data_IF_668614135081
#
_entry.id   IF_668614135081
#
_cell.length_a   1.000
_cell.length_b   1.000
_cell.length_c   1.000
_cell.angle_alpha   90.00
_cell.angle_beta   90.00
_cell.angle_gamma   90.00
#
_symmetry.space_group_name_H-M   'P 1'
#
loop_
_entity.id
_entity.type
_entity.pdbx_description
1 polymer ?
#
# COMPACT_ATOMS: atom_id res chain seq x y z
N UNK A 1 12.19 -31.77 -26.49
CA UNK A 1 11.39 -31.09 -26.99
C UNK A 1 10.95 -29.92 -25.97
N UNK A 2 11.28 -28.74 -26.16
CA UNK A 2 10.79 -28.09 -24.83
C UNK A 2 9.82 -27.32 -25.25
N UNK A 3 8.19 -26.74 -24.25
CA UNK A 3 7.19 -26.85 -24.02
C UNK A 3 7.49 -25.22 -24.60
N UNK A 4 7.05 -24.93 -25.87
CA UNK A 4 6.92 -23.65 -26.66
C UNK A 4 5.79 -22.47 -25.97
N UNK A 5 5.52 -23.06 -24.88
CA UNK A 5 4.60 -22.05 -24.34
C UNK A 5 5.12 -20.97 -22.52
N UNK A 6 6.12 -21.16 -22.22
CA UNK A 6 7.06 -20.82 -21.40
C UNK A 6 7.50 -19.55 -21.12
N UNK A 7 7.68 -18.84 -22.58
CA UNK A 7 7.43 -17.60 -22.41
C UNK A 7 6.69 -16.28 -23.02
N UNK A 8 5.87 -16.03 -22.54
CA UNK A 8 4.75 -14.68 -23.46
C UNK A 8 6.48 -13.46 -23.59
N UNK A 9 6.55 -13.81 -24.42
CA UNK A 9 7.50 -12.45 -25.08
C UNK A 9 6.57 -11.76 -25.53
N UNK A 10 5.81 -10.42 -24.84
CA UNK A 10 5.51 -9.92 -25.27
C UNK A 10 6.46 -8.46 -25.95
N UNK A 11 7.16 -8.35 -26.70
CA UNK A 11 7.89 -7.63 -27.64
C UNK A 11 7.45 -5.96 -27.35
N UNK A 12 7.89 -5.09 -26.38
CA UNK A 12 7.68 -3.77 -26.11
C UNK A 12 6.02 -2.88 -26.12
N UNK A 13 5.42 -3.61 -25.49
CA UNK A 13 4.16 -2.84 -24.85
C UNK A 13 3.33 -3.01 -23.57
N UNK A 14 4.47 -3.74 -22.71
CA UNK A 14 4.28 -3.50 -21.30
C UNK A 14 5.28 -3.13 -20.28
N UNK A 15 5.19 -2.56 -19.45
CA UNK A 15 5.56 -2.55 -18.33
C UNK A 15 6.86 -3.91 -18.23
N UNK A 16 7.67 -3.20 -18.08
CA UNK A 16 9.28 -4.16 -17.73
C UNK A 16 8.80 -4.95 -16.67
N UNK A 17 8.29 -4.36 -15.39
CA UNK A 17 8.28 -5.35 -14.54
C UNK A 17 7.05 -6.58 -14.66
N UNK A 18 6.18 -6.05 -15.58
CA UNK A 18 4.68 -6.81 -15.80
C UNK A 18 5.48 -8.44 -16.35
N UNK A 19 6.61 -7.70 -17.21
CA UNK A 19 6.68 -9.06 -18.23
C UNK A 19 7.82 -9.73 -17.65
N UNK A 20 8.30 -9.25 -16.65
CA UNK A 20 8.82 -10.02 -15.58
C UNK A 20 8.26 -10.90 -14.49
N UNK A 21 7.33 -10.60 -13.95
CA UNK A 21 6.52 -10.64 -13.10
C UNK A 21 5.54 -12.23 -13.98
N UNK A 22 5.04 -11.84 -14.86
CA UNK A 22 4.76 -13.09 -15.96
C UNK A 22 5.56 -13.92 -16.34
N UNK A 23 6.41 -13.69 -16.68
CA UNK A 23 7.56 -14.84 -17.10
C UNK A 23 7.85 -15.64 -15.67
N UNK A 24 8.13 -14.92 -14.45
CA UNK A 24 8.65 -15.78 -12.84
C UNK A 24 7.42 -16.68 -12.62
N UNK A 25 6.03 -16.23 -12.76
CA UNK A 25 5.06 -16.71 -12.43
C UNK A 25 4.76 -18.02 -13.32
N UNK A 26 4.78 -18.06 -14.70
CA UNK A 26 4.88 -18.66 -15.52
C UNK A 26 6.04 -19.68 -16.13
N UNK A 27 7.05 -19.81 -14.96
CA UNK A 27 8.08 -20.14 -15.17
C UNK A 27 8.13 -21.75 -14.54
N UNK A 28 7.57 -21.60 -13.22
CA UNK A 28 7.58 -22.82 -12.33
C UNK A 28 6.26 -24.42 -12.57
N UNK A 29 4.83 -23.59 -13.08
CA UNK A 29 4.15 -24.50 -13.73
C UNK A 29 4.90 -25.25 -14.89
N UNK A 30 5.75 -24.39 -15.74
CA UNK A 30 5.97 -24.55 -17.37
C UNK A 30 7.19 -25.75 -17.06
N UNK A 31 8.53 -25.88 -16.07
CA UNK A 31 9.22 -26.02 -16.10
C UNK A 31 9.54 -26.94 -14.78
N UNK A 32 8.90 -26.68 -13.81
CA UNK A 32 8.65 -27.43 -12.62
C UNK A 32 9.59 -26.51 -11.70
N UNK A 33 9.89 -27.04 -10.45
CA UNK A 33 10.97 -26.81 -9.61
C UNK A 33 12.53 -26.78 -10.33
N UNK A 34 13.26 -25.56 -9.89
CA UNK A 34 14.77 -25.85 -10.84
C UNK A 34 15.45 -26.36 -10.02
N UNK A 35 15.31 -26.83 -8.56
CA UNK A 35 15.67 -27.43 -7.55
C UNK A 35 15.59 -29.46 -8.06
N UNK A 36 15.00 -29.53 -8.68
CA UNK A 36 15.00 -30.94 -9.17
C UNK A 36 15.31 -31.72 -10.83
N UNK A 37 15.44 -30.29 -11.37
CA UNK A 37 16.22 -30.76 -12.58
C UNK A 37 17.20 -31.46 -12.55
N UNK A 38 17.21 -32.62 -13.43
CA UNK A 38 18.31 -33.86 -13.83
C UNK A 38 19.65 -33.06 -14.33
N UNK A 39 20.48 -32.74 -13.53
CA UNK A 39 21.71 -31.79 -13.59
C UNK A 39 22.96 -33.57 -13.26
N UNK A 40 23.26 -34.09 -14.05
CA UNK A 40 24.26 -34.95 -14.04
C UNK A 40 25.77 -34.37 -13.74
N UNK A 41 26.10 -33.09 -13.57
CA UNK A 41 27.25 -32.42 -13.42
C UNK A 41 27.03 -31.70 -11.76
N UNK A 42 25.67 -32.33 -10.74
CA UNK A 42 25.16 -31.46 -9.52
C UNK A 42 26.26 -31.81 -8.80
N UNK A 43 27.26 -30.79 -7.78
CA UNK A 43 27.71 -31.16 -7.35
C UNK A 43 27.31 -31.59 -5.99
N UNK A 44 25.92 -30.92 -5.65
CA UNK A 44 25.29 -31.26 -4.23
C UNK A 44 24.96 -33.05 -4.20
N UNK A 45 24.85 -33.38 -5.06
CA UNK A 45 24.50 -35.08 -5.19
C UNK A 45 25.78 -35.76 -4.79
N UNK A 46 27.42 -35.07 -5.24
CA UNK A 46 28.51 -35.77 -4.95
C UNK A 46 28.61 -35.50 -3.80
N UNK A 47 28.84 -34.40 -3.32
CA UNK A 47 28.90 -34.15 -1.90
C UNK A 47 28.03 -34.32 -0.57
N UNK A 48 26.56 -34.71 -0.80
CA UNK A 48 25.77 -34.81 -0.11
C UNK A 48 25.03 -36.09 0.29
N UNK A 49 25.35 -36.98 -1.18
CA UNK A 49 24.96 -38.37 -1.02
C UNK A 49 23.28 -38.56 -0.14
N UNK A 50 22.99 -39.68 0.71
CA UNK A 50 21.63 -39.69 1.10
C UNK A 50 20.99 -38.36 1.67
N UNK A 51 21.97 -37.53 1.53
CA UNK A 51 21.05 -36.24 2.66
C UNK A 51 20.77 -35.23 1.47
N UNK A 52 21.11 -35.23 0.20
CA UNK A 52 20.94 -34.79 -1.18
C UNK A 52 19.63 -34.62 -1.00
N UNK A 53 18.47 -35.56 -1.01
CA UNK A 53 17.09 -35.47 -0.69
C UNK A 53 16.22 -34.78 0.53
N UNK A 54 16.94 -34.37 1.37
CA UNK A 54 16.38 -33.59 2.21
C UNK A 54 17.08 -31.74 2.14
N UNK A 55 18.49 -31.70 1.48
CA UNK A 55 18.96 -30.80 0.98
C UNK A 55 17.90 -30.20 -0.21
N UNK A 56 17.72 -31.16 -1.22
CA UNK A 56 17.04 -30.57 -2.04
C UNK A 56 15.77 -30.03 -1.59
N UNK A 57 15.12 -30.36 -0.54
CA UNK A 57 13.97 -29.75 0.25
C UNK A 57 14.12 -28.40 0.93
N UNK A 58 14.95 -28.04 0.84
CA UNK A 58 15.59 -26.58 1.90
C UNK A 58 15.98 -27.27 3.32
N UNK A 59 16.03 -28.21 3.34
CA UNK A 59 16.04 -29.14 5.12
C UNK A 59 15.10 -28.94 5.59
N UNK A 60 14.21 -28.64 5.46
CA UNK A 60 12.89 -28.46 6.17
C UNK A 60 13.06 -26.72 6.82
N UNK A 61 14.34 -26.59 7.34
CA UNK A 61 14.35 -25.55 7.81
C UNK A 61 13.70 -24.35 6.94
N UNK A 62 13.96 -24.29 5.69
CA UNK A 62 13.42 -22.72 4.49
C UNK A 62 11.93 -22.40 4.97
N UNK A 63 11.20 -24.39 4.91
CA UNK A 63 9.68 -24.01 5.77
C UNK A 63 9.47 -23.87 6.80
N UNK A 64 10.35 -23.65 7.75
CA UNK A 64 10.44 -23.52 9.01
C UNK A 64 10.42 -21.68 9.47
N UNK A 65 10.87 -20.95 8.34
CA UNK A 65 11.78 -19.97 8.27
C UNK A 65 10.48 -19.25 7.49
N UNK A 66 9.94 -19.95 6.71
CA UNK A 66 8.63 -19.44 5.49
C UNK A 66 7.52 -19.54 6.00
N UNK A 67 7.02 -20.06 7.09
CA UNK A 67 5.95 -20.14 8.26
C UNK A 67 6.03 -19.64 9.00
N UNK A 68 7.07 -18.92 10.00
CA UNK A 68 7.42 -18.25 11.10
C UNK A 68 7.90 -16.77 10.97
N UNK A 69 8.58 -16.58 10.20
CA UNK A 69 8.71 -15.22 9.12
C UNK A 69 8.45 -14.59 8.30
N UNK A 70 8.33 -15.58 6.78
CA UNK A 70 8.17 -14.79 5.91
C UNK A 70 6.39 -14.64 5.30
N UNK A 71 6.08 -15.78 5.71
CA UNK A 71 4.07 -15.91 5.84
C UNK A 71 3.64 -14.59 6.61
N UNK A 72 3.92 -14.47 8.05
CA UNK A 72 3.51 -13.36 9.17
C UNK A 72 4.02 -12.08 8.47
N UNK A 73 4.90 -11.91 7.90
CA UNK A 73 5.24 -10.70 7.55
C UNK A 73 4.61 -9.95 6.04
N UNK A 74 4.51 -11.15 5.19
CA UNK A 74 3.62 -11.15 4.29
C UNK A 74 2.37 -10.64 4.31
N UNK A 75 1.65 -11.05 5.62
CA UNK A 75 0.27 -11.18 5.80
C UNK A 75 0.30 -9.76 6.38
N UNK A 76 1.24 -9.44 7.02
CA UNK A 76 1.34 -8.08 8.10
C UNK A 76 1.33 -7.31 6.62
N UNK A 77 2.22 -6.83 6.11
CA UNK A 77 2.42 -5.94 4.76
C UNK A 77 1.03 -5.48 4.02
N UNK A 78 0.34 -6.64 3.55
CA UNK A 78 -0.91 -6.40 2.94
C UNK A 78 -2.48 -6.37 3.47
N UNK A 79 -2.05 -6.25 4.77
CA UNK A 79 -3.05 -5.72 6.40
C UNK A 79 -2.34 -4.34 6.06
N UNK A 80 -1.57 -3.95 6.48
CA UNK A 80 -1.02 -2.30 6.49
C UNK A 80 -1.57 -1.62 5.26
N UNK A 81 -1.42 -2.47 4.19
CA UNK A 81 -1.65 -1.72 2.03
C UNK A 81 -3.01 -1.92 2.17
N UNK A 82 -3.61 -2.27 2.73
CA UNK A 82 -5.19 -2.47 2.88
C UNK A 82 -5.92 -1.71 3.88
N UNK A 83 -5.29 -1.05 5.38
CA UNK A 83 -5.20 0.17 5.84
C UNK A 83 -5.20 1.29 5.58
N UNK A 84 -4.11 1.26 4.82
CA UNK A 84 -3.67 2.71 4.22
C UNK A 84 -4.81 3.02 2.99
N UNK A 85 -4.97 2.37 2.10
CA UNK A 85 -5.59 2.39 1.49
C UNK A 85 -7.47 2.49 1.62
N UNK A 86 -7.87 1.78 2.96
CA UNK A 86 -9.29 2.00 2.85
C UNK A 86 -9.72 2.46 4.06
N UNK A 87 -8.54 2.96 4.87
CA UNK A 87 -9.13 3.64 6.54
C UNK A 87 -8.13 4.92 6.18
N UNK A 88 -7.06 5.41 5.53
CA UNK A 88 -6.45 6.50 5.40
C UNK A 88 -7.20 7.34 4.47
N UNK A 89 -7.12 6.72 3.43
CA UNK A 89 -7.82 7.55 1.76
C UNK A 89 -9.33 7.62 2.21
N UNK A 90 -10.01 6.72 3.10
CA UNK A 90 -11.38 7.34 2.99
C UNK A 90 -11.30 8.49 4.18
N UNK A 91 -10.68 8.60 4.99
CA UNK A 91 -10.55 9.47 6.19
C UNK A 91 -10.21 10.86 5.39
N UNK A 92 -9.07 10.95 4.48
CA UNK A 92 -8.58 11.72 3.49
C UNK A 92 -9.70 12.57 2.75
N UNK A 93 -10.32 11.67 1.90
CA UNK A 93 -11.67 12.06 1.28
C UNK A 93 -12.33 12.74 1.96
N UNK A 94 -12.68 12.28 3.04
CA UNK A 94 -14.02 12.64 4.46
C UNK A 94 -13.35 14.48 4.67
N UNK A 95 -12.31 14.21 5.26
CA UNK A 95 -11.91 15.39 5.49
C UNK A 95 -11.61 16.79 4.00
N UNK A 96 -10.92 16.11 2.62
CA UNK A 96 -11.41 17.20 1.76
C UNK A 96 -12.73 17.51 1.51
N UNK A 97 -13.89 16.78 2.06
CA UNK A 97 -15.61 17.55 1.77
C UNK A 97 -15.68 18.79 2.32
N UNK A 98 -15.33 18.45 3.52
CA UNK A 98 -15.20 19.79 4.63
C UNK A 98 -15.11 21.22 4.13
N UNK A 99 -13.71 21.95 3.30
CA UNK A 99 -13.79 23.11 2.77
C UNK A 99 -15.05 23.01 1.41
N UNK A 100 -15.29 21.96 0.69
CA UNK A 100 -15.79 22.00 0.02
C UNK A 100 -17.56 22.85 0.31
N UNK A 101 -17.86 21.91 1.32
CA UNK A 101 -19.09 22.11 2.49
C UNK A 101 -19.50 23.51 2.81
N UNK A 102 -17.89 24.12 3.66
CA UNK A 102 -17.82 25.11 3.92
C UNK A 102 -17.87 26.47 2.95
N UNK A 103 -17.32 26.30 1.42
CA UNK A 103 -17.57 27.18 0.64
C UNK A 103 -19.20 27.28 0.02
N UNK A 104 -19.77 25.92 -0.09
CA UNK A 104 -21.01 25.62 -0.52
C UNK A 104 -21.97 26.69 0.61
N UNK A 105 -21.67 26.88 1.43
CA UNK A 105 -22.81 27.15 3.11
C UNK A 105 -21.75 28.88 2.74
N UNK A 106 -20.77 29.34 2.58
CA UNK A 106 -20.60 30.36 2.37
C UNK A 106 -21.08 31.59 1.20
N UNK A 107 -21.29 30.60 -0.02
CA UNK A 107 -21.67 30.74 -1.41
C UNK A 107 -23.76 31.11 -1.24
N UNK A 108 -24.45 30.28 -0.21
CA UNK A 108 -25.37 30.20 -0.01
C UNK A 108 -25.73 31.29 1.17
N UNK A 109 -25.05 31.80 1.89
CA UNK A 109 -25.42 33.21 2.67
C UNK A 109 -24.93 34.35 2.05
N UNK A 110 -24.29 34.50 0.92
CA UNK A 110 -24.33 35.41 0.05
C UNK A 110 -25.61 35.87 -0.79
N UNK A 111 -26.63 36.87 0.28
CA UNK A 111 -28.07 36.86 -0.24
C UNK A 111 -28.37 37.95 -0.48
N UNK A 112 -26.97 38.79 -1.09
CA UNK A 112 -27.03 40.04 -1.77
C UNK A 112 -27.42 41.70 -0.86
N UNK A 113 -27.91 41.26 0.56
CA UNK A 113 -28.21 42.12 1.04
C UNK A 113 -26.90 42.79 2.31
N UNK A 114 -26.85 43.69 1.98
CA UNK A 114 -25.45 44.63 2.68
C UNK A 114 -25.44 44.74 4.33
N UNK A 115 -26.91 44.90 4.67
CA UNK A 115 -27.03 45.15 5.80
C UNK A 115 -26.86 43.42 6.55
N UNK A 116 -27.05 42.51 6.18
CA UNK A 116 -26.69 41.26 6.79
C UNK A 116 -25.30 40.61 6.59
N UNK A 117 -24.40 41.46 5.74
CA UNK A 117 -22.98 41.34 5.78
C UNK A 117 -22.60 42.87 7.01
N UNK A 118 -22.94 44.03 7.10
CA UNK A 118 -22.54 44.78 8.19
C UNK A 118 -22.88 44.01 9.67
N UNK A 119 -23.60 43.27 9.91
CA UNK A 119 -24.54 42.72 11.01
C UNK A 119 -23.80 41.35 11.30
N UNK A 120 -23.56 40.26 10.14
CA UNK A 120 -22.37 39.22 10.46
C UNK A 120 -20.95 39.92 10.67
N UNK A 121 -20.22 41.39 10.10
CA UNK A 121 -19.25 41.45 10.66
C UNK A 121 -19.13 42.51 11.83
N UNK A 122 -20.07 42.76 12.59
CA UNK A 122 -20.38 43.56 13.81
C UNK A 122 -20.13 42.47 14.75
N UNK A 123 -21.30 41.49 14.44
CA UNK A 123 -21.05 40.12 15.37
C UNK A 123 -19.78 39.64 15.32
N UNK A 124 -19.01 39.64 14.07
CA UNK A 124 -17.70 38.71 14.11
C UNK A 124 -16.91 39.25 14.79
N UNK A 125 -16.93 40.87 14.32
CA UNK A 125 -15.56 41.59 15.27
C UNK A 125 -16.17 42.07 16.45
N UNK A 126 -16.94 41.26 17.34
CA UNK A 126 -17.56 41.61 19.01
C UNK A 126 -16.88 39.95 19.51
N UNK A 127 -17.07 38.98 18.92
CA UNK A 127 -16.52 37.67 18.98
C UNK A 127 -15.28 37.51 19.08
N UNK A 128 -14.83 38.04 17.83
CA UNK A 128 -13.01 38.16 18.22
C UNK A 128 -12.61 39.16 19.21
N UNK A 129 -13.18 39.90 19.72
CA UNK A 129 -13.08 41.10 20.66
C UNK A 129 -12.37 40.14 22.13
N UNK A 130 -13.48 39.65 22.20
CA UNK A 130 -13.95 38.87 23.66
C UNK A 130 -12.79 37.77 23.55
N UNK A 131 -12.89 36.91 22.64
CA UNK A 131 -11.58 35.79 22.31
C UNK A 131 -10.60 36.31 23.15
N UNK A 132 -9.80 37.66 22.33
CA UNK A 132 -8.79 38.11 22.60
C UNK A 132 -8.73 38.06 23.80
N UNK A 133 -9.16 39.04 24.19
CA UNK A 133 -9.66 39.08 25.83
C UNK A 133 -9.33 38.25 26.15
N UNK A 134 -10.18 36.70 26.95
CA UNK A 134 -10.10 35.78 27.14
C UNK A 134 -8.75 35.18 26.91
N UNK A 135 -8.17 35.12 25.61
CA UNK A 135 -6.72 35.06 25.49
C UNK A 135 -5.78 35.63 26.59
N UNK A 136 -6.01 36.73 26.25
CA UNK A 136 -4.99 37.89 26.75
C UNK A 136 -5.14 37.82 28.28
N UNK A 137 -6.44 37.32 29.24
CA UNK A 137 -6.22 37.92 30.64
C UNK A 137 -6.06 35.96 31.34
N UNK A 138 -6.10 34.91 29.96
CA UNK A 138 -5.85 33.60 30.47
C UNK A 138 -4.51 33.20 29.87
N UNK A 139 -3.47 34.13 29.04
CA UNK A 139 -2.27 33.57 29.29
C UNK A 139 -1.41 34.63 30.27
N UNK A 140 -1.87 35.51 30.83
CA UNK A 140 -1.43 36.37 31.81
C UNK A 140 -1.72 35.58 33.88
N UNK A 141 -1.51 34.50 33.52
CA UNK A 141 -1.46 33.62 34.84
C UNK A 141 -1.03 32.60 34.66
#
# INVERSE_FOLDING_TARGET
PFPAAAVPAHPGTGEPARSEAEAIATHEPAYGDIASAPDPADPGRLLLGPLHRHAAAGFHLDRLYSAVFVRPVRAAARLVNFLDREVVETYVRGAAAGPGLLGAAVRRAQTGNVQTYLGALLAGSVVLAVAAVLVATGTGA
#
